data_IF_682239648213
#
_entry.id   IF_682239648213
#
_cell.length_a   1.000
_cell.length_b   1.000
_cell.length_c   1.000
_cell.angle_alpha   90.00
_cell.angle_beta   90.00
_cell.angle_gamma   90.00
#
_symmetry.space_group_name_H-M   'P 1'
#
loop_
_entity.id
_entity.type
_entity.pdbx_description
1 polymer ?
#
# COMPACT_ATOMS: atom_id res chain seq x y z
N UNK A 1 2.51 -45.16 -57.22
CA UNK A 1 2.59 -44.72 -56.26
C UNK A 1 3.99 -45.50 -55.04
N UNK A 2 4.72 -44.25 -54.94
CA UNK A 2 6.10 -45.18 -54.32
C UNK A 2 6.02 -44.95 -52.88
N UNK A 3 6.35 -46.15 -52.35
CA UNK A 3 6.85 -46.60 -50.94
C UNK A 3 7.16 -45.33 -49.99
N UNK A 4 7.64 -44.87 -50.39
CA UNK A 4 8.16 -43.63 -49.82
C UNK A 4 7.57 -42.59 -49.32
N UNK A 5 6.34 -42.49 -50.73
CA UNK A 5 4.76 -41.29 -49.93
C UNK A 5 4.15 -42.07 -49.08
N UNK A 6 4.54 -43.49 -48.78
CA UNK A 6 3.26 -43.77 -47.22
C UNK A 6 4.32 -43.47 -46.43
N UNK A 7 5.41 -44.38 -46.37
CA UNK A 7 6.37 -43.74 -45.46
C UNK A 7 6.84 -42.41 -44.55
N UNK A 8 6.51 -41.32 -45.57
CA UNK A 8 6.71 -39.94 -45.29
C UNK A 8 5.00 -39.90 -44.66
N UNK A 9 4.29 -40.14 -45.26
CA UNK A 9 2.85 -39.66 -44.75
C UNK A 9 2.60 -40.37 -43.02
N UNK A 10 2.84 -41.13 -43.12
CA UNK A 10 3.15 -42.26 -41.28
C UNK A 10 3.70 -41.42 -40.63
N UNK A 11 5.17 -40.72 -41.18
CA UNK A 11 5.84 -40.08 -40.02
C UNK A 11 5.49 -38.23 -40.19
N UNK A 12 4.72 -37.96 -41.09
CA UNK A 12 4.19 -36.99 -40.75
C UNK A 12 3.01 -36.59 -40.03
N UNK A 13 2.00 -37.77 -39.82
CA UNK A 13 1.38 -37.61 -38.99
C UNK A 13 1.36 -38.06 -37.75
N UNK A 14 2.47 -39.07 -37.43
CA UNK A 14 2.80 -39.23 -35.89
C UNK A 14 3.45 -38.14 -35.20
N UNK A 15 3.76 -37.12 -36.17
CA UNK A 15 4.98 -35.68 -36.08
C UNK A 15 3.48 -34.41 -35.38
N UNK A 16 2.79 -34.90 -36.03
CA UNK A 16 1.39 -33.66 -36.05
C UNK A 16 0.97 -34.48 -34.89
N UNK A 17 0.73 -35.79 -34.27
CA UNK A 17 0.04 -36.11 -32.90
C UNK A 17 0.77 -36.11 -31.61
N UNK A 18 2.43 -35.99 -32.08
CA UNK A 18 3.11 -36.09 -31.24
C UNK A 18 3.60 -34.60 -30.59
N UNK A 19 3.71 -33.88 -31.35
CA UNK A 19 3.19 -32.31 -31.02
C UNK A 19 2.11 -31.98 -29.57
N UNK A 20 0.91 -32.07 -30.13
CA UNK A 20 -0.05 -31.55 -29.08
C UNK A 20 0.29 -33.11 -27.83
N UNK A 21 0.38 -33.86 -27.98
CA UNK A 21 0.67 -35.16 -26.99
C UNK A 21 1.46 -34.45 -25.83
N UNK A 22 2.78 -34.04 -26.80
CA UNK A 22 3.73 -33.70 -25.89
C UNK A 22 3.41 -32.08 -25.07
N UNK A 23 2.34 -31.53 -26.00
CA UNK A 23 2.25 -30.38 -24.77
C UNK A 23 1.52 -30.38 -23.88
N UNK A 24 0.76 -31.55 -23.96
CA UNK A 24 -0.53 -32.09 -23.35
C UNK A 24 0.54 -32.93 -21.88
N UNK A 25 1.29 -33.76 -22.16
CA UNK A 25 2.27 -34.18 -21.02
C UNK A 25 2.95 -33.19 -20.28
N UNK A 26 3.24 -31.92 -20.59
CA UNK A 26 3.93 -30.83 -20.31
C UNK A 26 2.92 -29.90 -19.47
N UNK A 27 1.77 -29.72 -20.19
CA UNK A 27 1.09 -29.41 -18.98
C UNK A 27 0.57 -30.35 -18.11
N UNK A 28 0.38 -31.49 -18.23
CA UNK A 28 0.09 -32.49 -17.34
C UNK A 28 0.92 -32.42 -16.02
N UNK A 29 2.27 -32.42 -16.77
CA UNK A 29 3.41 -32.72 -15.62
C UNK A 29 3.48 -31.64 -15.02
N UNK A 30 3.17 -30.36 -15.20
CA UNK A 30 4.08 -29.40 -14.36
C UNK A 30 2.13 -28.59 -13.85
N UNK A 31 1.45 -29.51 -13.83
CA UNK A 31 -0.13 -28.47 -13.69
C UNK A 31 -0.22 -28.38 -12.24
N UNK A 32 0.66 -29.02 -11.13
CA UNK A 32 0.51 -28.67 -9.98
C UNK A 32 1.79 -27.02 -9.61
N UNK A 33 2.82 -26.83 -10.48
CA UNK A 33 3.23 -25.24 -10.87
C UNK A 33 2.60 -24.30 -11.46
N UNK A 34 2.12 -25.14 -12.54
CA UNK A 34 1.21 -24.04 -13.04
C UNK A 34 -0.22 -23.26 -12.25
N UNK A 35 -0.65 -24.32 -11.71
CA UNK A 35 -1.87 -23.86 -10.69
C UNK A 35 -1.09 -22.95 -9.51
N UNK A 36 0.04 -23.26 -8.87
CA UNK A 36 0.41 -21.88 -8.09
C UNK A 36 1.31 -20.92 -8.70
N UNK A 37 1.36 -20.96 -10.41
CA UNK A 37 1.44 -19.69 -11.16
C UNK A 37 0.66 -18.83 -11.56
N UNK A 38 -0.75 -19.51 -12.05
CA UNK A 38 -1.38 -19.02 -12.70
C UNK A 38 -2.43 -17.83 -12.10
N UNK A 39 -2.55 -17.93 -10.74
CA UNK A 39 -2.82 -16.65 -10.15
C UNK A 39 -2.01 -15.32 -10.05
N UNK A 40 -0.98 -15.37 -11.13
CA UNK A 40 0.20 -14.38 -10.53
C UNK A 40 0.58 -13.87 -12.14
N UNK A 41 0.21 -14.87 -13.27
CA UNK A 41 -0.04 -14.77 -15.09
C UNK A 41 -0.38 -13.89 -15.25
N UNK A 42 0.24 -12.76 -15.66
CA UNK A 42 0.18 -11.80 -16.27
C UNK A 42 0.43 -11.75 -17.86
N UNK A 43 -0.38 -12.28 -18.74
CA UNK A 43 -0.39 -12.20 -20.35
C UNK A 43 -0.39 -10.86 -21.13
N UNK A 44 0.50 -10.38 -21.20
CA UNK A 44 0.16 -8.80 -22.45
C UNK A 44 1.12 -9.74 -23.83
N UNK A 45 0.55 -9.56 -24.61
CA UNK A 45 1.04 -9.80 -26.20
C UNK A 45 0.10 -8.71 -26.86
N UNK A 46 0.74 -7.95 -27.65
CA UNK A 46 0.10 -6.66 -28.38
C UNK A 46 -0.78 -5.76 -27.52
N UNK A 47 -1.60 -5.45 -28.12
CA UNK A 47 -2.96 -4.75 -27.17
C UNK A 47 -3.62 -5.56 -26.59
N UNK A 48 -3.72 -7.07 -26.57
CA UNK A 48 -4.52 -7.96 -25.83
C UNK A 48 -3.89 -8.10 -24.66
N UNK A 49 -4.72 -7.90 -23.42
CA UNK A 49 -4.08 -7.94 -21.91
C UNK A 49 -4.97 -9.04 -21.50
N UNK A 50 -4.78 -9.96 -21.34
CA UNK A 50 -5.93 -11.29 -20.27
C UNK A 50 -4.61 -11.54 -18.91
N UNK A 51 -5.49 -11.25 -17.97
CA UNK A 51 -4.86 -11.97 -16.54
C UNK A 51 -5.89 -12.30 -15.80
N UNK A 52 -5.59 -13.67 -15.34
CA UNK A 52 -6.49 -14.26 -14.49
C UNK A 52 -7.11 -13.41 -13.31
N UNK A 53 -7.23 -12.36 -12.90
CA UNK A 53 -7.30 -11.69 -11.85
C UNK A 53 -9.26 -12.13 -11.17
N UNK A 54 -9.27 -12.63 -10.70
CA UNK A 54 -10.26 -13.07 -10.03
C UNK A 54 -10.52 -11.99 -8.86
N UNK A 55 -11.17 -10.87 -9.32
CA UNK A 55 -12.24 -10.03 -8.51
C UNK A 55 -11.56 -9.57 -7.25
N UNK A 56 -10.54 -8.85 -7.20
CA UNK A 56 -10.09 -7.99 -6.07
C UNK A 56 -9.68 -6.17 -6.17
N UNK A 57 -10.32 -6.08 -7.21
CA UNK A 57 -10.60 -4.32 -7.54
C UNK A 57 -11.84 -4.26 -6.41
N UNK A 58 -13.07 -4.72 -5.95
CA UNK A 58 -14.38 -4.48 -4.93
C UNK A 58 -13.76 -4.41 -3.91
N UNK A 59 -13.01 -5.02 -3.46
CA UNK A 59 -12.87 -5.12 -1.71
C UNK A 59 -11.56 -3.98 -1.30
N UNK A 60 -10.91 -3.48 -2.54
CA UNK A 60 -10.36 -2.66 -1.94
C UNK A 60 -11.04 -1.40 -2.34
N UNK A 61 -11.71 -0.91 -2.81
CA UNK A 61 -12.89 -0.18 -2.83
C UNK A 61 -14.10 -0.30 -2.29
N UNK A 62 -14.29 -1.20 -1.50
CA UNK A 62 -15.66 -1.58 -0.63
C UNK A 62 -14.95 -1.47 0.88
N UNK A 63 -13.60 -1.55 1.54
CA UNK A 63 -13.31 -1.10 2.54
C UNK A 63 -12.57 0.24 2.86
N UNK A 64 -12.88 1.32 2.14
CA UNK A 64 -12.89 2.52 2.15
C UNK A 64 -14.05 2.99 2.70
N UNK A 65 -15.08 2.90 2.76
CA UNK A 65 -16.68 3.46 2.78
C UNK A 65 -17.09 2.86 3.61
N UNK A 66 -16.76 2.00 4.65
CA UNK A 66 -17.11 1.25 6.02
C UNK A 66 -17.12 1.87 7.35
N UNK A 67 -15.74 2.72 7.41
CA UNK A 67 -15.94 2.87 8.82
C UNK A 67 -15.48 4.93 9.28
N UNK A 68 -16.51 5.51 8.52
CA UNK A 68 -16.41 6.87 8.24
C UNK A 68 -17.63 7.56 8.84
N UNK A 69 -17.32 7.44 10.57
CA UNK A 69 -18.10 8.01 11.96
C UNK A 69 -17.62 7.78 13.12
N UNK A 70 -16.43 7.96 13.17
CA UNK A 70 -16.27 7.63 14.60
C UNK A 70 -16.00 9.35 15.27
N UNK A 71 -16.57 10.06 16.03
CA UNK A 71 -16.36 10.92 16.41
C UNK A 71 -15.26 10.65 17.84
N UNK A 72 -14.04 11.07 17.23
CA UNK A 72 -12.77 11.29 17.79
C UNK A 72 -13.27 12.95 18.59
N UNK A 73 -13.69 12.92 19.76
CA UNK A 73 -13.72 13.85 20.71
C UNK A 73 -11.56 14.30 20.62
N UNK A 74 -11.95 15.26 20.13
CA UNK A 74 -10.76 15.64 20.85
C UNK A 74 -9.74 16.03 21.70
N UNK A 75 -8.68 14.83 22.19
CA UNK A 75 -7.63 14.79 22.94
C UNK A 75 -7.12 15.97 23.03
N UNK A 76 -7.49 16.69 24.01
CA UNK A 76 -6.99 18.39 24.58
C UNK A 76 -6.31 18.92 23.68
N UNK A 77 -6.86 19.73 22.06
CA UNK A 77 -6.52 20.50 21.64
C UNK A 77 -5.22 21.60 22.35
N UNK A 78 -4.04 21.21 22.61
CA UNK A 78 -3.01 22.17 23.44
C UNK A 78 -3.08 23.74 22.56
N UNK A 79 -3.44 24.85 23.84
CA UNK A 79 -3.91 26.27 22.96
C UNK A 79 -2.44 26.23 22.52
N UNK A 80 -2.02 26.44 21.03
CA UNK A 80 -1.02 26.64 20.48
C UNK A 80 -0.59 28.33 20.02
N UNK A 81 -2.12 28.76 20.48
CA UNK A 81 -1.84 30.25 19.93
C UNK A 81 -0.97 30.87 20.79
N UNK A 82 -0.95 31.04 22.30
CA UNK A 82 0.19 31.42 22.80
C UNK A 82 1.50 31.02 22.68
N UNK A 83 1.71 30.53 21.56
CA UNK A 83 3.46 29.91 21.17
C UNK A 83 3.79 31.11 20.30
N UNK A 84 5.16 31.16 20.97
CA UNK A 84 6.19 32.15 19.97
C UNK A 84 6.32 31.41 18.42
N UNK A 85 6.82 32.22 17.49
CA UNK A 85 7.32 31.54 15.82
C UNK A 85 8.42 30.76 16.53
N UNK A 86 9.34 30.62 17.44
CA UNK A 86 10.16 29.48 17.38
C UNK A 86 9.87 28.45 18.24
N UNK A 87 8.74 28.51 19.50
CA UNK A 87 8.07 27.80 20.63
C UNK A 87 7.36 26.79 19.36
N UNK A 88 6.64 27.55 18.32
CA UNK A 88 6.36 26.86 16.96
C UNK A 88 6.76 25.62 16.53
N UNK A 89 7.93 26.35 15.91
CA UNK A 89 9.03 25.94 14.87
C UNK A 89 9.84 24.68 15.65
N UNK A 90 10.06 24.61 17.10
CA UNK A 90 10.40 23.48 17.71
C UNK A 90 9.58 22.34 17.79
N UNK A 91 8.21 22.61 18.61
CA UNK A 91 7.25 21.98 18.63
C UNK A 91 6.79 21.16 17.41
N UNK A 92 6.80 21.87 16.09
CA UNK A 92 7.06 21.25 15.08
C UNK A 92 7.68 20.20 14.60
N UNK A 93 9.10 20.50 14.76
CA UNK A 93 10.35 20.02 14.39
C UNK A 93 10.10 18.82 15.20
N UNK A 94 9.74 18.63 16.89
CA UNK A 94 10.02 17.23 17.62
C UNK A 94 8.63 16.18 16.79
N UNK A 95 7.62 17.14 16.68
CA UNK A 95 6.34 16.16 16.32
C UNK A 95 6.70 15.45 15.25
N UNK A 96 7.38 16.35 13.79
CA UNK A 96 7.74 15.60 12.36
C UNK A 96 8.57 14.43 12.46
N UNK A 97 9.49 14.69 13.76
CA UNK A 97 10.88 13.67 14.36
C UNK A 97 9.97 12.61 14.31
N UNK A 98 8.99 12.98 15.50
CA UNK A 98 7.99 11.57 16.05
C UNK A 98 6.95 11.22 15.01
N UNK A 99 6.70 11.33 14.40
CA UNK A 99 5.85 11.23 13.24
C UNK A 99 6.98 10.16 12.13
N UNK A 100 7.93 10.68 11.52
CA UNK A 100 8.60 9.82 11.42
C UNK A 100 9.33 8.76 11.78
N UNK A 101 9.65 9.08 12.89
CA UNK A 101 10.33 7.63 13.70
C UNK A 101 8.80 6.41 13.57
N UNK A 102 7.75 7.10 13.89
CA UNK A 102 6.83 6.11 14.15
C UNK A 102 6.36 5.39 12.83
N UNK A 103 6.45 6.04 11.18
CA UNK A 103 6.38 5.60 10.38
C UNK A 103 8.11 4.48 10.02
N UNK A 104 8.97 4.51 10.61
CA UNK A 104 10.11 3.84 10.51
C UNK A 104 9.62 2.66 11.10
N UNK A 105 8.98 2.68 12.10
CA UNK A 105 8.39 1.58 13.11
C UNK A 105 7.59 0.95 12.33
N UNK A 106 6.74 1.09 11.93
CA UNK A 106 6.16 0.45 10.77
C UNK A 106 6.45 -0.23 9.71
N UNK A 107 7.28 0.49 9.27
CA UNK A 107 8.34 0.08 7.76
C UNK A 107 8.89 -1.11 8.53
N UNK A 108 9.45 -1.24 9.15
CA UNK A 108 10.50 -2.16 10.37
C UNK A 108 9.67 -3.27 10.51
N UNK A 109 8.41 -2.92 11.51
CA UNK A 109 7.70 -4.54 11.43
C UNK A 109 7.05 -5.26 10.37
N UNK A 110 7.07 -4.30 9.07
CA UNK A 110 6.40 -4.95 8.09
C UNK A 110 7.80 -5.80 7.86
N UNK A 111 8.62 -4.92 7.37
CA UNK A 111 10.23 -5.91 6.42
C UNK A 111 10.62 -7.00 8.03
N UNK A 112 10.38 -7.09 8.74
CA UNK A 112 10.42 -7.87 9.73
C UNK A 112 9.66 -9.57 9.57
N UNK A 113 8.27 -9.45 9.65
CA UNK A 113 7.56 -9.77 8.88
C UNK A 113 7.38 -10.61 7.75
N UNK A 114 8.09 -9.85 6.56
CA UNK A 114 8.10 -10.35 5.15
C UNK A 114 9.52 -10.92 4.96
N UNK A 115 10.31 -11.08 5.80
CA UNK A 115 11.73 -10.68 5.83
C UNK A 115 12.20 -12.62 5.51
N UNK A 116 11.55 -13.62 6.23
CA UNK A 116 12.31 -15.01 5.85
C UNK A 116 10.84 -16.12 6.63
N UNK A 117 10.14 -15.54 7.26
CA UNK A 117 8.99 -16.69 7.99
C UNK A 117 8.26 -16.60 6.88
N UNK A 118 7.45 -15.84 6.22
CA UNK A 118 6.32 -16.75 4.93
C UNK A 118 6.79 -17.15 3.84
N UNK A 119 7.90 -17.97 3.65
CA UNK A 119 8.09 -18.97 2.58
C UNK A 119 7.90 -20.39 3.35
N UNK A 120 7.33 -20.60 4.48
CA UNK A 120 7.25 -22.18 5.42
C UNK A 120 5.60 -22.05 5.55
N UNK A 121 4.58 -21.16 5.42
CA UNK A 121 3.38 -21.22 5.84
C UNK A 121 3.00 -21.13 4.77
N UNK A 122 2.53 -22.13 3.59
CA UNK A 122 1.82 -22.08 2.73
C UNK A 122 0.75 -23.18 2.50
N UNK A 123 0.56 -23.54 3.85
CA UNK A 123 -0.93 -24.38 3.43
C UNK A 123 -2.11 -23.78 4.35
N UNK A 124 -1.77 -23.42 5.87
CA UNK A 124 -2.78 -23.16 6.95
C UNK A 124 -3.24 -21.45 6.72
N UNK A 125 -4.17 -21.18 5.67
CA UNK A 125 -5.03 -19.47 6.26
C UNK A 125 -4.02 -18.58 5.34
N UNK A 126 -4.53 -17.99 3.84
CA UNK A 126 -4.57 -17.01 3.61
C UNK A 126 -5.14 -16.60 4.33
N UNK A 127 -6.92 -16.50 5.17
CA UNK A 127 -7.41 -15.70 5.97
C UNK A 127 -6.83 -14.99 6.80
N UNK A 128 -6.11 -16.42 7.85
CA UNK A 128 -5.37 -15.64 9.09
C UNK A 128 -4.45 -14.94 8.74
N UNK A 129 -3.42 -15.01 7.89
CA UNK A 129 -3.08 -14.14 7.32
C UNK A 129 -3.10 -12.57 6.99
N UNK A 130 -4.68 -12.65 6.14
CA UNK A 130 -4.92 -11.23 5.74
C UNK A 130 -5.42 -10.69 6.98
N UNK A 131 -6.14 -11.71 8.07
CA UNK A 131 -6.82 -10.99 9.25
C UNK A 131 -5.91 -10.61 10.08
N UNK A 132 -4.65 -10.51 10.19
CA UNK A 132 -3.37 -10.51 11.02
C UNK A 132 -2.81 -9.40 10.14
N UNK A 133 -2.93 -8.57 8.79
CA UNK A 133 -2.43 -7.86 8.41
C UNK A 133 -3.51 -6.89 8.60
N UNK A 134 -4.78 -6.64 8.70
CA UNK A 134 -6.01 -6.02 8.93
C UNK A 134 -5.76 -5.76 10.20
N UNK A 135 -5.70 -6.24 10.87
CA UNK A 135 -5.67 -5.71 12.80
C UNK A 135 -4.52 -5.15 12.57
N UNK A 136 -3.19 -5.42 12.08
CA UNK A 136 -2.18 -4.50 12.63
C UNK A 136 -2.45 -3.08 11.84
N UNK A 137 -3.19 -2.77 10.47
CA UNK A 137 -3.07 -1.77 10.20
C UNK A 137 -4.04 -0.65 10.84
N UNK A 138 -5.41 -1.53 11.68
CA UNK A 138 -6.06 -0.83 12.40
C UNK A 138 -5.47 -0.56 13.63
N UNK A 139 -4.79 -1.25 14.01
CA UNK A 139 -4.18 -0.97 15.40
C UNK A 139 -2.95 0.38 15.44
N UNK A 140 -2.14 0.45 13.66
CA UNK A 140 -1.60 1.51 13.59
C UNK A 140 -2.38 2.62 13.04
N UNK A 141 -3.39 2.36 12.14
CA UNK A 141 -4.33 3.70 12.18
C UNK A 141 -5.22 3.95 13.30
N UNK A 142 -4.95 3.02 14.30
CA UNK A 142 -5.66 4.08 15.56
C UNK A 142 -4.69 4.53 16.41
N UNK A 143 -3.38 4.05 15.99
CA UNK A 143 -2.04 5.11 17.02
C UNK A 143 -1.93 5.96 16.06
N UNK A 144 -2.01 6.44 14.81
CA UNK A 144 -1.73 7.48 14.47
C UNK A 144 -2.99 8.63 14.15
N UNK A 145 -3.74 8.16 14.57
CA UNK A 145 -5.53 8.86 15.15
C UNK A 145 -5.22 9.38 16.40
N UNK A 146 -4.62 8.84 17.25
CA UNK A 146 -4.80 8.73 19.15
C UNK A 146 -3.59 9.56 19.44
N UNK A 147 -2.50 8.90 18.96
CA UNK A 147 -1.18 9.72 19.46
C UNK A 147 -0.58 10.90 18.67
N UNK A 148 -0.75 10.90 17.33
CA UNK A 148 0.04 12.01 16.49
C UNK A 148 -0.61 12.76 15.62
N UNK A 149 -2.12 12.34 15.19
CA UNK A 149 -2.72 13.06 14.41
C UNK A 149 -3.20 14.07 15.02
N UNK A 150 -3.67 14.61 16.39
CA UNK A 150 -4.02 15.97 16.93
C UNK A 150 -3.18 16.71 16.86
N UNK A 151 -2.35 16.67 17.46
CA UNK A 151 -1.31 17.30 17.86
C UNK A 151 -0.69 17.52 15.95
N UNK A 152 -0.46 17.32 15.07
CA UNK A 152 0.10 17.82 13.49
C UNK A 152 -1.04 18.36 13.20
N UNK A 153 -2.29 18.18 13.54
CA UNK A 153 -3.52 18.94 12.85
C UNK A 153 -3.28 20.18 13.40
N UNK A 154 -3.76 20.24 14.87
CA UNK A 154 -3.48 21.99 15.61
C UNK A 154 -2.13 22.29 15.24
N UNK A 155 -1.00 22.19 14.80
CA UNK A 155 0.51 22.61 14.54
C UNK A 155 -0.20 23.30 13.42
N UNK A 156 -0.10 22.44 12.40
CA UNK A 156 -0.59 22.72 10.83
C UNK A 156 -1.87 23.89 10.81
N UNK A 157 -2.75 24.06 11.35
CA UNK A 157 -3.93 25.15 11.76
C UNK A 157 -3.59 26.05 12.29
N UNK A 158 -2.64 26.19 13.32
CA UNK A 158 -2.12 27.18 13.47
C UNK A 158 -0.70 27.96 12.46
N UNK A 159 0.01 27.00 12.13
CA UNK A 159 1.11 27.37 11.33
C UNK A 159 0.40 28.00 9.98
N UNK A 160 -1.04 27.42 9.20
CA UNK A 160 -1.90 28.22 8.15
C UNK A 160 -2.11 29.81 8.53
N UNK A 161 -2.79 29.88 10.23
CA UNK A 161 -3.46 30.97 10.63
C UNK A 161 -2.52 32.33 10.73
N UNK A 162 -0.75 31.96 10.95
CA UNK A 162 -0.03 32.96 11.10
C UNK A 162 0.66 33.26 9.46
N UNK A 163 0.31 32.05 8.67
CA UNK A 163 1.33 32.91 7.30
C UNK A 163 0.17 33.31 6.48
N UNK A 164 -1.25 33.22 7.29
CA UNK A 164 -2.40 33.91 6.18
C UNK A 164 -3.24 33.11 5.09
N UNK A 165 -3.72 33.42 4.05
CA UNK A 165 -4.81 32.64 2.94
C UNK A 165 -3.90 32.75 1.87
N UNK A 166 -2.76 33.92 1.51
CA UNK A 166 -2.07 33.91 0.56
C UNK A 166 -1.03 32.70 0.67
N UNK A 167 -0.59 31.75 1.23
CA UNK A 167 0.13 30.94 1.12
C UNK A 167 -0.02 29.68 0.76
N UNK A 168 0.58 30.02 -0.50
CA UNK A 168 0.22 28.27 -1.54
C UNK A 168 1.31 27.29 -1.09
N UNK A 169 1.34 26.74 -0.52
CA UNK A 169 1.98 25.22 -0.04
C UNK A 169 0.83 24.00 -0.43
N UNK A 170 1.64 23.47 -1.40
CA UNK A 170 0.73 22.15 -1.81
C UNK A 170 0.95 21.50 -0.22
N UNK A 171 0.02 20.98 -0.55
CA UNK A 171 -0.67 20.54 1.17
C UNK A 171 -1.38 19.12 0.49
N UNK A 172 -1.51 18.59 -0.80
CA UNK A 172 -2.33 17.68 -1.53
C UNK A 172 -1.97 16.18 -0.91
N UNK A 173 -0.76 16.05 -0.66
CA UNK A 173 -0.27 14.76 -0.22
C UNK A 173 -0.32 14.26 1.53
N UNK A 174 -0.40 15.57 1.80
CA UNK A 174 -0.73 15.53 3.54
C UNK A 174 -1.81 15.65 3.62
N UNK A 175 -2.88 15.97 3.35
CA UNK A 175 -4.22 15.91 3.49
C UNK A 175 -4.92 14.78 3.62
N UNK A 176 -4.37 13.49 2.81
CA UNK A 176 -4.91 12.55 3.34
C UNK A 176 -4.75 12.02 4.64
N UNK A 177 -3.61 12.29 5.51
CA UNK A 177 -3.04 11.77 6.62
C UNK A 177 -3.99 13.01 7.74
N UNK A 178 -3.68 13.86 7.24
CA UNK A 178 -4.04 15.35 8.56
C UNK A 178 -5.42 15.61 8.33
N UNK A 179 -6.35 15.53 7.48
CA UNK A 179 -7.26 15.65 7.47
C UNK A 179 -8.25 14.64 7.44
N UNK A 180 -8.14 13.60 7.01
CA UNK A 180 -8.87 12.55 7.11
C UNK A 180 -8.44 11.68 8.13
N UNK A 181 -7.06 11.40 8.21
CA UNK A 181 -6.56 10.73 9.12
C UNK A 181 -5.95 9.02 8.78
N UNK A 182 -5.88 9.13 7.36
CA UNK A 182 -6.33 7.98 6.51
C UNK A 182 -4.37 7.83 5.95
N UNK A 183 -4.15 6.38 6.14
CA UNK A 183 -2.77 6.13 5.56
C UNK A 183 -2.72 5.23 4.28
N UNK A 184 -3.60 5.98 3.49
CA UNK A 184 -3.78 5.29 2.26
C UNK A 184 -2.09 6.23 1.59
N UNK A 185 -1.60 5.26 0.81
CA UNK A 185 -0.35 5.92 -0.30
C UNK A 185 1.39 5.30 0.30
N UNK A 186 2.29 5.83 -0.55
CA UNK A 186 3.25 4.79 -0.07
C UNK A 186 4.05 5.41 1.30
N UNK A 187 3.94 6.51 1.33
CA UNK A 187 4.71 7.36 2.52
C UNK A 187 3.61 8.65 3.79
N UNK A 188 2.88 8.75 3.96
CA UNK A 188 1.57 9.08 4.27
C UNK A 188 1.70 10.02 5.32
N UNK A 189 2.82 9.11 6.23
CA UNK A 189 2.82 9.86 7.62
C UNK A 189 3.99 10.98 7.79
N UNK A 190 5.32 10.22 6.37
CA UNK A 190 6.34 11.89 6.50
C UNK A 190 5.55 12.57 4.67
N UNK A 191 4.56 12.27 4.36
CA UNK A 191 4.21 13.23 3.50
C UNK A 191 3.49 14.50 4.71
N UNK A 192 3.08 13.52 5.28
CA UNK A 192 2.63 14.83 6.36
C UNK A 192 3.38 15.78 7.29
N UNK A 193 4.58 14.92 7.54
CA UNK A 193 5.59 15.64 8.38
C UNK A 193 6.26 16.53 7.48
N UNK A 194 6.62 16.30 6.02
CA UNK A 194 7.25 17.44 5.49
C UNK A 194 6.48 18.43 5.08
N UNK A 195 5.08 18.40 5.03
CA UNK A 195 4.53 19.64 5.01
C UNK A 195 4.08 20.44 6.51
N UNK A 196 4.26 19.92 7.19
CA UNK A 196 4.49 20.61 8.11
C UNK A 196 5.71 21.74 8.43
N UNK A 197 6.77 20.57 8.26
CA UNK A 197 7.86 21.00 8.04
C UNK A 197 8.38 21.90 6.95
N UNK A 198 7.45 22.43 5.95
CA UNK A 198 7.24 23.65 4.70
C UNK A 198 6.46 24.73 5.53
N UNK A 199 5.62 24.43 5.73
CA UNK A 199 5.08 25.82 6.88
C UNK A 199 5.68 26.58 7.64
N UNK A 200 6.64 25.60 8.19
CA UNK A 200 7.11 26.23 9.70
C UNK A 200 8.68 26.90 9.12
N UNK A 201 9.51 26.42 7.88
CA UNK A 201 9.85 27.18 6.86
C UNK A 201 9.26 28.36 6.44
N UNK A 202 8.26 28.46 6.18
CA UNK A 202 7.64 29.80 5.72
C UNK A 202 7.23 30.68 6.47
N UNK A 203 7.21 29.94 7.66
CA UNK A 203 6.71 31.27 9.07
C UNK A 203 8.21 32.34 8.94
N UNK A 204 7.61 33.61 9.23
CA UNK A 204 8.61 34.81 9.50
C UNK A 204 9.55 34.51 10.61
N UNK A 205 10.96 35.00 11.29
CA UNK A 205 11.44 35.08 12.05
C UNK A 205 10.61 36.06 13.39
#
# INVERSE_FOLDING_TARGET
>A
MDGFELIASLVESATKIAWPAAAFACVWIMRDDLRKLLPRAYFKHGEFEAGFYTGQESVVEQVIDHNVTVNAQPLAVRNLQDFSNAELRDLATDTTTRMRNFERSIKQERNHRFGFDNILYYDSSRNDYTERLLKQSNENLHRWRSDYQPDAVAIRDELLRRLGPNHDVDLHRARVALDHGMLAGPSPIADAATAIEMLCHALPD
#
